data_IF_000549531006
#
_entry.id   IF_000549531006
#
_cell.length_a   1.000
_cell.length_b   1.000
_cell.length_c   1.000
_cell.angle_alpha   90.00
_cell.angle_beta   90.00
_cell.angle_gamma   90.00
#
_symmetry.space_group_name_H-M   'P 1'
#
loop_
_entity.id
_entity.type
_entity.pdbx_description
1 polymer ?
#
# COMPACT_ATOMS: atom_id res chain seq x y z
N UNK A 1 -8.04 11.84 -24.96
CA UNK A 1 -7.96 11.93 -23.97
C UNK A 1 -7.07 10.57 -23.65
N UNK A 2 -6.13 10.90 -22.70
CA UNK A 2 -5.02 9.53 -22.69
C UNK A 2 -5.22 8.01 -22.56
N UNK A 3 -5.26 7.46 -23.51
CA UNK A 3 -5.51 5.53 -23.25
C UNK A 3 -4.73 5.02 -22.41
N UNK A 4 -3.90 5.55 -21.69
CA UNK A 4 -2.87 5.29 -20.57
C UNK A 4 -3.46 4.96 -19.37
N UNK A 5 -3.01 3.93 -19.07
CA UNK A 5 -3.41 3.07 -17.74
C UNK A 5 -2.59 3.44 -16.92
N UNK A 6 -2.46 4.11 -15.57
CA UNK A 6 -1.60 4.81 -14.96
C UNK A 6 -2.22 3.85 -13.55
N UNK A 7 -0.30 3.62 -13.27
CA UNK A 7 -0.90 2.47 -12.06
C UNK A 7 0.15 2.85 -11.04
N UNK A 8 -0.37 3.61 -9.87
CA UNK A 8 0.30 4.07 -8.29
C UNK A 8 0.07 2.92 -7.52
N UNK A 9 1.83 2.97 -6.72
CA UNK A 9 1.65 1.98 -6.01
C UNK A 9 1.97 2.79 -4.62
N UNK A 10 1.12 2.16 -3.79
CA UNK A 10 1.40 2.79 -2.11
C UNK A 10 2.58 1.67 -1.61
N UNK A 11 3.08 2.67 -0.55
CA UNK A 11 4.40 1.74 0.41
C UNK A 11 4.34 3.02 1.31
N UNK A 12 4.37 2.28 2.70
CA UNK A 12 5.07 3.03 3.68
C UNK A 12 4.73 2.34 4.89
N UNK A 13 5.12 2.68 6.01
CA UNK A 13 5.02 1.93 7.20
C UNK A 13 3.88 2.19 7.67
N UNK A 14 3.66 1.40 8.84
CA UNK A 14 2.67 0.90 9.58
C UNK A 14 1.88 2.74 10.09
N UNK A 15 0.64 3.40 10.00
CA UNK A 15 0.04 4.45 9.94
C UNK A 15 0.96 5.18 9.62
N UNK A 16 1.50 5.31 7.95
CA UNK A 16 1.83 5.91 7.61
C UNK A 16 1.00 7.27 6.73
N UNK A 17 -0.40 7.13 6.83
CA UNK A 17 -1.30 7.21 5.80
C UNK A 17 -1.83 7.04 4.05
N UNK A 18 -1.18 5.67 3.93
CA UNK A 18 -1.39 5.12 3.06
C UNK A 18 -2.59 5.11 2.36
N UNK A 19 -3.91 4.73 3.67
CA UNK A 19 -5.35 4.80 3.15
C UNK A 19 -5.99 6.36 2.75
N UNK A 20 -5.69 7.24 3.75
CA UNK A 20 -5.86 8.15 3.42
C UNK A 20 -5.26 8.92 1.98
N UNK A 21 -4.34 8.44 1.39
CA UNK A 21 -3.47 8.76 0.17
C UNK A 21 -4.35 8.34 -1.00
N UNK A 22 -4.62 6.90 -0.53
CA UNK A 22 -5.38 5.75 -1.98
C UNK A 22 -6.68 6.84 -1.55
N UNK A 23 -7.63 6.65 -0.85
CA UNK A 23 -8.71 7.19 -0.81
C UNK A 23 -8.83 8.61 -1.22
N UNK A 24 -8.15 9.51 -1.39
CA UNK A 24 -7.92 10.82 -2.16
C UNK A 24 -7.76 10.55 -3.50
N UNK A 25 -6.87 9.77 -3.93
CA UNK A 25 -7.16 9.01 -5.24
C UNK A 25 -8.01 8.51 -6.13
N UNK A 26 -9.31 7.70 -5.08
CA UNK A 26 -10.51 7.42 -5.14
C UNK A 26 -11.48 8.49 -5.76
N UNK A 27 -11.74 9.02 -4.81
CA UNK A 27 -12.35 10.32 -4.67
C UNK A 27 -12.48 11.58 -5.53
N UNK A 28 -11.18 11.88 -5.76
CA UNK A 28 -10.80 12.88 -6.83
C UNK A 28 -10.36 12.67 -8.00
N UNK A 29 -9.99 11.74 -8.39
CA UNK A 29 -9.54 10.97 -9.84
C UNK A 29 -10.13 9.70 -10.30
N UNK A 30 -11.30 9.35 -9.28
CA UNK A 30 -11.77 8.21 -10.17
C UNK A 30 -10.94 7.11 -9.72
N UNK A 31 -10.39 6.92 -8.89
CA UNK A 31 -8.89 5.23 -9.27
C UNK A 31 -10.00 4.82 -8.73
N UNK A 32 -9.21 2.92 -9.45
CA UNK A 32 -9.68 2.02 -8.80
C UNK A 32 -8.83 1.61 -7.57
N UNK A 33 -8.92 0.98 -6.53
CA UNK A 33 -8.12 1.00 -5.47
C UNK A 33 -8.21 -0.41 -5.20
N UNK A 34 -7.02 -1.47 -5.59
CA UNK A 34 -6.37 -2.83 -5.43
C UNK A 34 -5.83 -2.79 -4.17
N UNK A 35 -6.10 -3.64 -3.48
CA UNK A 35 -5.15 -3.86 -2.09
C UNK A 35 -4.70 -5.24 -1.63
N UNK A 36 -3.96 -5.60 -1.43
CA UNK A 36 -3.03 -6.84 -1.18
C UNK A 36 -4.00 -7.68 -0.33
N UNK A 37 -4.19 -7.05 0.71
CA UNK A 37 -5.34 -7.93 1.94
C UNK A 37 -6.56 -8.23 1.52
N UNK A 38 -7.23 -7.40 0.44
CA UNK A 38 -8.17 -8.14 -0.56
C UNK A 38 -8.14 -9.65 -0.78
N UNK A 39 -7.39 -10.08 -1.30
CA UNK A 39 -6.98 -11.44 -1.97
C UNK A 39 -7.01 -12.08 -0.67
N UNK A 40 -6.49 -11.72 0.30
CA UNK A 40 -6.66 -12.59 1.60
C UNK A 40 -7.24 -12.28 2.20
N UNK A 41 -8.65 -11.84 2.44
CA UNK A 41 -9.83 -11.35 2.84
C UNK A 41 -10.51 -12.31 2.55
N UNK A 42 -11.00 -12.45 0.85
CA UNK A 42 -11.41 -12.78 -0.33
C UNK A 42 -11.28 -14.57 0.39
N UNK A 43 -9.95 -14.99 0.38
CA UNK A 43 -9.90 -16.32 0.02
C UNK A 43 -10.24 -17.15 1.95
N UNK A 44 -9.86 -16.49 3.18
CA UNK A 44 -10.54 -16.88 4.14
C UNK A 44 -12.22 -16.66 4.29
N UNK A 45 -12.65 -15.78 3.67
CA UNK A 45 -14.33 -15.73 3.72
C UNK A 45 -14.97 -16.76 2.82
N UNK A 46 -14.14 -16.98 1.59
CA UNK A 46 -14.37 -18.67 1.27
C UNK A 46 -14.06 -19.77 2.27
N UNK A 47 -13.47 -19.62 2.82
CA UNK A 47 -12.52 -20.52 3.62
C UNK A 47 -13.92 -20.83 4.97
N UNK A 48 -14.47 -19.82 5.50
CA UNK A 48 -15.08 -19.45 6.71
C UNK A 48 -14.30 -19.54 7.57
N UNK A 49 -13.45 -18.88 7.53
CA UNK A 49 -12.23 -18.43 8.48
C UNK A 49 -11.99 -16.76 9.38
N UNK A 50 -11.83 -16.43 10.22
CA UNK A 50 -11.71 -15.15 10.53
C UNK A 50 -11.15 -14.37 10.18
N UNK A 51 -11.53 -13.22 9.45
CA UNK A 51 -10.40 -11.98 9.22
C UNK A 51 -9.08 -11.50 9.81
N UNK A 52 -9.28 -12.52 10.94
CA UNK A 52 -7.55 -11.58 11.62
C UNK A 52 -7.06 -11.68 11.30
N UNK A 53 -6.18 -10.61 12.03
CA UNK A 53 -4.59 -10.23 11.74
C UNK A 53 -4.41 -11.80 11.64
N UNK A 54 -4.28 -12.33 12.45
CA UNK A 54 -3.56 -13.69 12.01
C UNK A 54 -3.15 -14.91 11.25
N UNK A 55 -4.95 -15.16 10.67
CA UNK A 55 -5.19 -15.47 9.88
C UNK A 55 -4.65 -15.13 8.19
N UNK A 56 -4.63 -13.91 8.41
CA UNK A 56 -3.96 -13.05 7.09
C UNK A 56 -2.27 -13.19 6.97
N UNK A 57 -1.84 -13.14 7.97
CA UNK A 57 -0.37 -13.20 7.63
C UNK A 57 -0.25 -14.70 8.01
N UNK A 58 -0.67 -15.69 8.62
CA UNK A 58 -0.79 -17.10 8.37
C UNK A 58 -0.68 -17.56 6.91
N UNK A 59 -1.48 -17.12 5.88
CA UNK A 59 -1.93 -17.44 4.81
C UNK A 59 -1.07 -16.41 3.61
N UNK A 60 -0.81 -15.16 4.03
CA UNK A 60 0.06 -14.72 3.29
C UNK A 60 1.57 -15.73 3.75
N UNK A 61 2.11 -16.27 4.37
CA UNK A 61 2.82 -16.96 4.53
C UNK A 61 2.97 -18.25 3.62
N UNK A 62 2.11 -19.01 3.82
CA UNK A 62 1.37 -20.25 3.70
C UNK A 62 1.87 -20.07 1.53
N UNK A 63 0.54 -19.49 1.04
CA UNK A 63 0.92 -18.82 0.30
C UNK A 63 2.41 -18.40 -0.35
N UNK A 64 2.83 -17.61 -0.01
CA UNK A 64 4.64 -17.32 -0.45
C UNK A 64 5.36 -18.54 -0.84
N UNK A 65 5.52 -19.54 1.02
CA UNK A 65 6.10 -20.60 0.59
C UNK A 65 5.67 -21.62 -0.53
N UNK A 66 4.88 -21.75 -0.86
CA UNK A 66 4.37 -22.96 -1.19
C UNK A 66 4.39 -22.47 -3.10
N UNK A 67 4.05 -20.95 -3.16
CA UNK A 67 3.61 -20.95 -4.76
C UNK A 67 4.82 -19.61 -4.79
N UNK A 68 5.71 -19.19 -4.20
CA UNK A 68 6.61 -18.22 -4.53
C UNK A 68 6.43 -16.91 -3.69
N UNK A 69 7.34 -16.59 -3.45
CA UNK A 69 7.35 -15.11 -2.59
C UNK A 69 6.39 -14.19 -3.33
N UNK A 70 6.42 -13.61 -4.85
CA UNK A 70 5.48 -12.83 -5.23
C UNK A 70 4.06 -13.40 -6.16
N UNK A 71 3.32 -14.40 -4.89
CA UNK A 71 2.66 -15.06 -5.90
C UNK A 71 1.11 -14.22 -5.67
N UNK A 72 0.92 -13.36 -4.69
CA UNK A 72 0.34 -12.08 -4.25
C UNK A 72 0.29 -10.76 -5.16
N UNK A 73 1.45 -10.51 -5.88
CA UNK A 73 1.99 -9.76 -6.38
C UNK A 73 1.52 -9.96 -7.55
N UNK A 74 1.92 -10.92 -8.21
CA UNK A 74 1.21 -11.57 -9.14
C UNK A 74 -0.34 -11.93 -9.84
N UNK A 75 -0.83 -11.48 -8.71
CA UNK A 75 -2.63 -11.92 -8.26
C UNK A 75 -2.63 -10.37 -8.67
N UNK A 76 -2.25 -9.04 -7.96
CA UNK A 76 -2.28 -7.81 -8.23
C UNK A 76 -2.19 -7.69 -9.55
N UNK A 77 -1.31 -7.92 -10.29
CA UNK A 77 -0.84 -7.85 -11.76
C UNK A 77 -2.05 -8.13 -12.88
N UNK A 78 -2.66 -9.40 -12.15
CA UNK A 78 -3.44 -10.02 -13.24
C UNK A 78 -4.92 -9.09 -12.45
N UNK A 79 -5.05 -9.19 -11.54
CA UNK A 79 -6.83 -8.00 -10.92
C UNK A 79 -6.23 -6.80 -12.06
N UNK A 80 -5.01 -6.10 -11.78
CA UNK A 80 -4.70 -4.58 -12.66
C UNK A 80 -5.07 -4.71 -14.16
N UNK A 81 -5.06 -5.72 -14.57
CA UNK A 81 -5.04 -6.03 -15.89
C UNK A 81 -6.13 -6.38 -16.21
N UNK A 82 -7.38 -6.86 -15.46
CA UNK A 82 -8.40 -7.22 -15.65
C UNK A 82 -9.42 -5.52 -15.74
N UNK A 83 -8.86 -4.96 -14.94
CA UNK A 83 -9.90 -3.52 -14.85
C UNK A 83 -9.48 -2.63 -15.87
N UNK A 84 -10.55 -2.01 -16.34
CA UNK A 84 -11.05 -0.96 -17.12
C UNK A 84 -10.88 0.30 -16.80
N UNK A 85 -10.52 0.43 -15.75
CA UNK A 85 -9.96 1.80 -15.70
C UNK A 85 -8.59 2.02 -15.61
N UNK A 86 -8.59 3.69 -15.71
CA UNK A 86 -7.28 3.77 -16.63
C UNK A 86 -6.50 4.48 -15.29
N UNK A 87 -6.31 4.63 -13.86
CA UNK A 87 -6.10 5.12 -12.98
C UNK A 87 -6.50 3.84 -11.99
N UNK A 88 -5.23 3.15 -11.58
CA UNK A 88 -5.38 1.84 -10.48
C UNK A 88 -4.63 2.60 -9.34
N UNK A 89 -4.69 2.75 -8.50
CA UNK A 89 -3.69 2.71 -7.02
C UNK A 89 -3.99 1.20 -6.04
N UNK A 90 -2.65 0.72 -6.09
CA UNK A 90 -2.16 -0.36 -5.45
C UNK A 90 -1.82 -0.05 -3.98
N UNK A 91 -2.38 -0.93 -3.51
CA UNK A 91 -2.13 -0.72 -1.55
C UNK A 91 -1.69 -1.60 -1.18
N UNK A 92 -0.91 -1.60 0.23
CA UNK A 92 0.06 -2.67 0.78
C UNK A 92 0.97 -3.33 0.20
N UNK A 93 1.83 -3.10 -0.61
CA UNK A 93 3.07 -3.16 -1.09
C UNK A 93 3.93 -3.17 -0.07
N UNK A 94 4.58 -4.22 0.62
CA UNK A 94 5.48 -4.61 1.41
C UNK A 94 6.29 -5.19 1.15
N UNK A 95 7.23 -5.57 0.24
CA UNK A 95 8.35 -6.05 -0.16
C UNK A 95 8.74 -5.92 -1.58
N UNK A 96 10.66 -6.01 -1.78
CA UNK A 96 10.62 -5.24 -2.99
C UNK A 96 10.31 -6.40 -4.28
N UNK A 97 10.25 -7.57 -3.70
CA UNK A 97 9.72 -9.14 -5.07
C UNK A 97 8.68 -8.36 -5.39
N UNK A 98 7.50 -7.89 -4.49
CA UNK A 98 6.28 -7.24 -4.77
C UNK A 98 6.07 -6.10 -5.94
N UNK A 99 7.51 -4.92 -5.65
CA UNK A 99 7.31 -3.98 -6.49
C UNK A 99 8.09 -4.60 -8.02
N UNK A 100 9.07 -5.74 -8.21
CA UNK A 100 9.36 -5.96 -8.94
C UNK A 100 8.71 -6.77 -10.07
N UNK A 101 7.47 -7.53 -9.77
CA UNK A 101 6.40 -7.80 -10.02
C UNK A 101 5.79 -7.36 -10.97
N UNK A 102 5.28 -5.84 -10.01
CA UNK A 102 4.46 -4.68 -10.29
C UNK A 102 5.27 -3.73 -11.56
N UNK A 103 6.47 -4.00 -11.07
CA UNK A 103 7.63 -3.29 -12.69
C UNK A 103 6.87 -3.53 -13.83
N UNK A 104 6.45 -5.03 -14.02
CA UNK A 104 5.98 -5.56 -15.40
C UNK A 104 4.36 -4.77 -15.85
N UNK A 105 4.39 -4.09 -15.09
CA UNK A 105 2.84 -3.22 -15.35
C UNK A 105 3.53 -1.86 -16.06
N UNK A 106 2.84 -1.97 -17.39
CA UNK A 106 3.32 -0.44 -17.74
C UNK A 106 3.00 0.77 -16.96
N UNK A 107 3.78 2.33 -17.13
CA UNK A 107 3.58 3.39 -16.44
C UNK A 107 2.56 2.68 -14.80
N UNK A 108 4.03 2.18 -14.51
CA UNK A 108 4.07 1.85 -12.64
C UNK A 108 4.50 2.73 -12.19
N UNK A 109 4.17 3.35 -10.66
CA UNK A 109 4.50 4.48 -10.23
C UNK A 109 4.72 4.19 -8.76
N UNK A 110 5.78 4.06 -8.13
CA UNK A 110 5.88 3.36 -6.56
C UNK A 110 6.08 4.99 -5.59
N UNK A 111 5.42 5.60 -4.74
CA UNK A 111 4.97 6.33 -4.00
C UNK A 111 4.81 5.69 -3.16
N UNK A 112 5.83 6.09 -1.69
CA UNK A 112 6.02 5.81 -0.75
C UNK A 112 5.98 7.23 0.38
N UNK A 113 5.06 7.26 1.05
CA UNK A 113 4.50 7.63 2.04
C UNK A 113 5.07 7.86 3.36
N UNK A 114 5.68 9.02 4.16
CA UNK A 114 6.98 8.29 4.89
C UNK A 114 5.92 9.74 6.30
N UNK A 115 6.76 9.10 7.03
CA UNK A 115 6.10 10.04 8.79
C UNK A 115 6.87 9.94 9.65
N UNK A 116 7.64 10.50 10.33
CA UNK A 116 7.97 10.17 11.51
C UNK A 116 7.32 9.23 12.64
N UNK A 117 8.23 8.59 13.34
CA UNK A 117 8.13 7.66 14.48
C UNK A 117 6.96 7.74 15.16
N UNK A 118 7.22 8.97 16.00
CA UNK A 118 6.23 9.63 16.74
C UNK A 118 4.70 9.87 16.23
N UNK A 119 4.73 10.13 15.39
CA UNK A 119 3.36 10.69 15.03
C UNK A 119 2.62 9.84 14.03
N UNK A 120 3.29 8.32 13.62
CA UNK A 120 3.27 6.71 13.00
C UNK A 120 2.17 6.70 14.32
N UNK A 121 3.28 6.23 15.88
CA UNK A 121 2.30 6.23 17.25
C UNK A 121 1.33 6.77 17.60
N UNK A 122 0.88 8.08 17.63
CA UNK A 122 -0.27 8.81 17.73
C UNK A 122 -0.67 8.33 16.93
N UNK A 123 -1.02 8.49 15.99
CA UNK A 123 -2.04 7.87 14.41
C UNK A 123 -2.65 6.45 15.26
N UNK A 124 -1.73 5.67 15.30
CA UNK A 124 -1.92 4.16 15.70
C UNK A 124 -2.33 3.72 16.57
N UNK A 125 -2.52 4.90 17.72
CA UNK A 125 -3.62 4.38 18.90
C UNK A 125 -4.78 5.43 18.77
N UNK A 126 -4.77 6.42 17.75
CA UNK A 126 -6.01 7.12 17.13
C UNK A 126 -6.81 6.59 16.27
N UNK A 127 -6.41 5.51 15.50
CA UNK A 127 -7.35 4.97 14.44
C UNK A 127 -8.14 3.38 14.88
N UNK A 128 -8.03 3.21 16.08
CA UNK A 128 -8.31 2.33 16.60
C UNK A 128 -8.71 0.95 15.87
N UNK A 129 -8.02 0.63 14.70
CA UNK A 129 -8.58 -0.18 13.50
C UNK A 129 -8.80 -1.52 13.94
N UNK A 130 -7.68 -2.22 14.78
CA UNK A 130 -8.04 -3.68 15.60
C UNK A 130 -8.31 -3.37 16.70
N UNK A 131 -9.01 -4.19 17.71
CA UNK A 131 -9.43 -4.75 18.76
C UNK A 131 -7.67 -4.49 19.99
N UNK A 132 -7.90 -3.15 20.57
CA UNK A 132 -6.62 -2.97 21.64
C UNK A 132 -5.76 -2.20 20.99
N UNK A 133 -5.84 -1.43 19.76
CA UNK A 133 -4.87 -0.36 19.57
C UNK A 133 -5.44 1.13 20.53
N UNK A 134 -6.20 0.89 20.95
CA UNK A 134 -6.43 2.35 22.06
C UNK A 134 -5.29 2.40 23.11
N UNK A 135 -5.49 0.81 23.42
CA UNK A 135 -4.28 0.39 24.53
C UNK A 135 -2.45 0.14 24.53
N UNK A 136 -2.47 0.65 22.91
CA UNK A 136 -1.10 0.16 22.68
C UNK A 136 0.02 0.75 23.12
N UNK A 137 0.85 0.37 24.13
CA UNK A 137 1.86 0.60 24.68
C UNK A 137 3.27 0.72 23.89
N UNK A 138 3.87 1.98 24.41
CA UNK A 138 4.73 2.61 23.19
C UNK A 138 6.20 1.27 22.22
N UNK A 139 6.22 0.31 23.21
CA UNK A 139 6.77 -0.30 23.25
C UNK A 139 6.56 -1.31 22.50
N UNK A 140 5.26 -1.56 22.27
CA UNK A 140 4.54 -2.89 21.66
C UNK A 140 4.22 -2.23 20.16
N UNK A 141 4.38 -1.20 19.89
CA UNK A 141 4.60 -0.35 18.90
C UNK A 141 6.18 -0.64 18.17
N UNK A 142 6.62 -0.19 19.04
CA UNK A 142 8.48 0.05 18.54
C UNK A 142 8.56 -1.81 18.03
N UNK A 143 8.41 -2.64 18.88
CA UNK A 143 8.43 -4.05 18.21
C UNK A 143 7.81 -3.99 16.96
N UNK A 144 6.06 -3.94 16.92
CA UNK A 144 5.67 -4.20 15.69
C UNK A 144 6.74 -3.27 14.56
N UNK A 145 7.20 -2.45 14.30
CA UNK A 145 7.66 -1.08 13.45
C UNK A 145 9.44 -2.13 13.80
N UNK A 146 9.58 -2.44 14.30
CA UNK A 146 11.12 -3.67 14.26
C UNK A 146 10.97 -5.02 13.72
N UNK A 147 9.40 -5.38 13.25
CA UNK A 147 9.30 -6.66 12.50
C UNK A 147 9.71 -6.84 11.39
N UNK A 148 9.95 -7.97 10.81
CA UNK A 148 11.21 -7.82 9.18
C UNK A 148 10.48 -7.30 7.95
N UNK A 149 9.22 -7.24 7.95
CA UNK A 149 8.27 -6.40 6.73
C UNK A 149 7.85 -5.76 6.92
N UNK A 150 8.43 -4.51 8.32
CA UNK A 150 8.61 -2.74 8.49
C UNK A 150 9.71 -2.30 7.42
N UNK A 151 11.06 -3.26 8.33
CA UNK A 151 12.44 -3.28 7.69
C UNK A 151 12.30 -3.29 6.26
N UNK A 152 12.00 -4.29 5.67
CA UNK A 152 11.85 -4.06 4.25
C UNK A 152 10.93 -3.30 3.77
N UNK A 153 9.47 -2.48 4.03
CA UNK A 153 9.25 -1.74 3.57
C UNK A 153 10.08 -0.43 3.39
N UNK A 154 10.66 -0.34 4.41
CA UNK A 154 11.68 0.77 4.36
C UNK A 154 12.79 1.01 3.52
N UNK A 155 12.95 -0.22 2.94
CA UNK A 155 14.30 -0.27 1.96
C UNK A 155 13.30 0.21 0.30
N UNK A 156 11.78 -0.08 0.50
CA UNK A 156 11.18 0.54 -0.82
C UNK A 156 11.42 1.58 -1.26
N UNK A 157 11.84 2.47 -0.10
CA UNK A 157 12.02 4.21 -0.05
C UNK A 157 13.04 4.06 -1.21
N UNK A 158 14.22 3.38 -1.46
CA UNK A 158 15.29 3.22 -2.24
C UNK A 158 14.46 3.69 -4.25
N UNK A 159 13.59 2.52 -3.88
CA UNK A 159 12.92 2.41 -5.22
C UNK A 159 11.87 2.95 -5.06
N UNK A 160 11.64 3.76 -4.97
CA UNK A 160 10.58 5.02 -5.06
C UNK A 160 10.81 5.81 -6.23
N UNK A 161 9.30 6.28 -7.31
CA UNK A 161 9.85 7.34 -7.67
C UNK A 161 9.21 8.47 -7.46
N UNK A 162 8.15 8.47 -6.51
CA UNK A 162 7.80 9.68 -5.39
C UNK A 162 7.91 9.56 -4.14
N UNK A 163 8.14 10.73 -3.60
CA UNK A 163 7.87 10.69 -1.71
C UNK A 163 6.72 11.82 -1.28
N UNK A 164 6.24 11.17 -0.44
CA UNK A 164 5.02 11.95 0.30
C UNK A 164 5.42 12.28 1.96
N UNK A 165 6.08 13.39 2.07
CA UNK A 165 6.08 13.84 3.50
C UNK A 165 4.56 13.88 4.02
N UNK A 166 3.90 12.97 4.72
CA UNK A 166 2.95 12.70 5.39
C UNK A 166 3.04 13.60 7.05
N UNK A 167 3.73 14.58 7.38
CA UNK A 167 4.16 14.70 8.37
C UNK A 167 3.23 16.02 9.06
N UNK A 168 3.13 16.59 8.00
CA UNK A 168 1.97 17.86 8.36
C UNK A 168 0.70 18.00 8.25
N UNK A 169 0.04 18.79 7.56
CA UNK A 169 -1.39 18.78 7.26
C UNK A 169 -2.30 17.63 6.43
N UNK A 170 -3.30 17.47 6.31
CA UNK A 170 -3.75 16.75 5.12
C UNK A 170 -3.85 17.94 4.00
N UNK A 171 -4.18 18.90 4.32
CA UNK A 171 -3.83 19.87 2.81
C UNK A 171 -2.66 19.90 2.41
N UNK A 172 -1.66 19.88 3.03
CA UNK A 172 0.15 19.50 2.40
C UNK A 172 0.13 18.09 2.00
N UNK A 173 -0.43 17.31 2.25
CA UNK A 173 -0.06 16.45 1.73
C UNK A 173 -0.95 16.07 -0.02
N UNK A 174 -2.39 16.71 0.29
CA UNK A 174 -3.35 16.53 -1.17
C UNK A 174 -2.40 17.20 -1.85
N UNK A 175 -1.80 18.24 -1.79
CA UNK A 175 -0.95 19.12 -2.94
C UNK A 175 0.04 18.51 -3.20
N UNK A 176 0.54 18.11 -2.06
CA UNK A 176 1.80 16.49 -2.64
C UNK A 176 1.06 15.43 -4.08
N UNK A 177 -0.15 15.12 -3.58
CA UNK A 177 -0.31 14.25 -4.33
C UNK A 177 -1.03 14.70 -5.79
N UNK A 178 -1.34 15.69 -5.68
CA UNK A 178 -1.57 16.71 -6.93
C UNK A 178 -0.37 17.08 -7.73
N UNK A 179 0.53 17.33 -7.33
CA UNK A 179 1.68 17.67 -8.13
C UNK A 179 2.08 16.52 -8.54
N UNK A 180 1.96 15.03 -7.61
CA UNK A 180 2.43 13.53 -8.25
C UNK A 180 2.00 13.59 -9.98
N UNK A 181 0.59 13.69 -9.43
CA UNK A 181 -0.60 13.24 -10.25
C UNK A 181 -0.33 13.87 -11.63
N UNK A 182 0.00 15.48 -11.14
CA UNK A 182 -0.03 15.94 -12.46
C UNK A 182 1.29 15.62 -13.45
N UNK A 183 2.18 15.33 -12.78
CA UNK A 183 3.39 14.97 -12.94
C UNK A 183 3.24 13.30 -13.91
N UNK A 184 2.85 12.72 -13.54
CA UNK A 184 3.33 11.30 -13.91
C UNK A 184 1.98 11.69 -15.39
N UNK A 185 0.88 12.60 -15.48
CA UNK A 185 -0.26 12.45 -16.52
C UNK A 185 0.86 13.64 -17.89
N UNK A 186 2.10 14.22 -17.11
CA UNK A 186 2.93 15.08 -18.44
C UNK A 186 3.94 13.82 -18.56
N UNK A 187 3.93 13.01 -18.02
CA UNK A 187 5.32 11.95 -19.02
C UNK A 187 5.15 11.29 -20.10
N UNK A 188 5.83 11.47 -21.01
CA UNK A 188 5.89 10.72 -22.17
C UNK A 188 5.41 9.18 -21.93
N UNK A 189 4.36 8.29 -22.36
CA UNK A 189 4.50 6.66 -22.42
C UNK A 189 5.56 6.38 -22.75
N UNK A 190 5.61 5.39 -22.06
CA UNK A 190 6.99 4.72 -21.82
C UNK A 190 6.67 3.37 -22.97
#
# INVERSE_FOLDING_TARGET
>A
MNDRKIIIGLAGKIASGKDSVGKYFVEKYGAEKIRFSTILRNILEILNLPESRENMQSLSTVLRKNFGENILAKAIVKLTNKTNNNLVVIDGIRRLGDVDSLKTLNSFFLVYIDVDQDKRFKRSVARKENPGDENMLREKFDERDAVETEIQIESLKKETNFLIDNSGTLEETYLQIENIHKEINNRPPE
#
